data_IF_109538715319
#
_entry.id   IF_109538715319
#
_cell.length_a   1.000
_cell.length_b   1.000
_cell.length_c   1.000
_cell.angle_alpha   90.00
_cell.angle_beta   90.00
_cell.angle_gamma   90.00
#
_symmetry.space_group_name_H-M   'P 1'
#
loop_
_entity.id
_entity.type
_entity.pdbx_description
1 polymer ?
#
# COMPACT_ATOMS: atom_id res chain seq x y z
N UNK A 1 -17.50 -45.62 -24.76
CA UNK A 1 -16.78 -43.92 -24.60
C UNK A 1 -17.23 -42.82 -24.22
N UNK A 2 -18.62 -42.77 -23.98
CA UNK A 2 -19.10 -41.45 -23.44
C UNK A 2 -18.44 -41.02 -21.80
N UNK A 3 -18.23 -41.87 -21.15
CA UNK A 3 -17.61 -42.11 -19.92
C UNK A 3 -15.94 -41.26 -19.91
N UNK A 4 -15.08 -41.15 -21.14
CA UNK A 4 -14.26 -41.04 -20.87
C UNK A 4 -13.67 -39.62 -21.36
N UNK A 5 -15.23 -38.86 -21.90
CA UNK A 5 -15.02 -37.53 -22.13
C UNK A 5 -15.69 -36.80 -20.93
N UNK A 6 -16.15 -37.19 -19.97
CA UNK A 6 -16.55 -36.42 -18.48
C UNK A 6 -15.29 -36.26 -17.61
N UNK A 7 -14.76 -37.58 -17.57
CA UNK A 7 -13.38 -37.27 -16.72
C UNK A 7 -12.01 -35.85 -17.13
N UNK A 8 -11.89 -35.75 -18.70
CA UNK A 8 -11.51 -35.44 -18.96
C UNK A 8 -11.98 -33.42 -18.85
N UNK A 9 -13.22 -33.71 -19.13
CA UNK A 9 -13.63 -32.22 -18.49
C UNK A 9 -13.72 -31.44 -16.87
N UNK A 10 -13.97 -32.31 -16.24
CA UNK A 10 -13.10 -32.17 -14.65
C UNK A 10 -11.98 -31.46 -14.69
N UNK A 11 -10.98 -32.49 -15.15
CA UNK A 11 -9.84 -32.01 -14.31
C UNK A 11 -9.41 -30.29 -15.41
N UNK A 12 -9.87 -30.23 -16.48
CA UNK A 12 -9.72 -28.99 -17.34
C UNK A 12 -10.36 -27.89 -16.36
N UNK A 13 -11.12 -28.04 -15.84
CA UNK A 13 -12.18 -27.25 -14.60
C UNK A 13 -11.12 -27.27 -13.20
N UNK A 14 -9.90 -27.94 -12.90
CA UNK A 14 -9.38 -27.70 -11.47
C UNK A 14 -8.09 -26.88 -11.90
N UNK A 15 -7.88 -27.02 -13.76
CA UNK A 15 -6.62 -25.93 -13.34
C UNK A 15 -6.80 -24.55 -13.68
N UNK A 16 -8.30 -23.93 -13.71
CA UNK A 16 -7.70 -22.86 -13.90
C UNK A 16 -8.36 -22.25 -12.09
N UNK A 17 -7.56 -22.26 -11.25
CA UNK A 17 -7.40 -21.20 -10.01
C UNK A 17 -6.78 -20.30 -10.41
N UNK A 18 -7.19 -19.18 -10.66
CA UNK A 18 -7.39 -18.35 -10.92
C UNK A 18 -6.09 -17.34 -9.64
N UNK A 19 -4.70 -17.41 -9.85
CA UNK A 19 -4.45 -16.75 -9.00
C UNK A 19 -4.51 -15.56 -8.47
N UNK A 20 -5.60 -15.02 -7.66
CA UNK A 20 -5.56 -13.72 -6.81
C UNK A 20 -3.95 -13.15 -7.45
N UNK A 21 -4.16 -12.39 -8.16
CA UNK A 21 -3.21 -11.60 -8.38
C UNK A 21 -2.78 -10.31 -7.09
N UNK A 22 -2.08 -10.47 -6.31
CA UNK A 22 -2.25 -9.42 -5.10
C UNK A 22 -1.54 -7.90 -4.98
N UNK A 23 -2.13 -6.71 -5.04
CA UNK A 23 -1.48 -5.53 -4.57
C UNK A 23 0.42 -5.87 -4.61
N UNK A 24 1.44 -4.90 -5.17
CA UNK A 24 2.51 -5.02 -4.29
C UNK A 24 2.70 -4.61 -3.05
N UNK A 25 2.97 -5.14 -2.22
CA UNK A 25 3.79 -5.03 -0.68
C UNK A 25 5.11 -4.44 -0.94
N UNK A 26 5.66 -3.09 -0.46
CA UNK A 26 6.78 -3.20 -0.52
C UNK A 26 6.61 -2.63 1.53
N UNK A 27 8.56 -2.75 1.44
CA UNK A 27 8.70 -2.71 2.89
C UNK A 27 9.04 -1.11 2.98
N UNK A 28 9.18 -0.38 3.73
CA UNK A 28 9.62 0.89 4.59
C UNK A 28 10.32 0.91 4.93
N UNK A 29 11.51 2.21 4.74
CA UNK A 29 12.39 2.80 5.44
C UNK A 29 12.48 4.27 5.72
N UNK A 30 11.57 5.30 6.87
CA UNK A 30 11.91 6.21 6.14
C UNK A 30 12.31 7.19 7.68
N UNK A 31 12.74 8.54 7.17
CA UNK A 31 13.15 9.22 8.14
C UNK A 31 12.40 10.42 8.31
N UNK A 32 11.46 10.71 9.34
CA UNK A 32 10.48 12.22 9.27
C UNK A 32 11.34 13.30 10.32
N UNK A 33 11.55 14.40 9.62
CA UNK A 33 12.09 15.37 10.41
C UNK A 33 13.82 15.56 10.48
N UNK A 34 14.54 16.67 11.41
CA UNK A 34 15.88 16.66 11.34
C UNK A 34 16.11 17.72 9.91
N UNK A 35 18.10 17.13 9.70
CA UNK A 35 18.33 18.20 8.96
C UNK A 35 18.44 17.40 7.45
N UNK A 36 18.32 16.14 7.49
CA UNK A 36 18.02 15.46 5.75
C UNK A 36 16.75 14.24 6.18
N UNK A 37 15.22 14.73 6.24
CA UNK A 37 14.17 14.03 6.19
C UNK A 37 14.43 13.18 4.98
N UNK A 38 13.60 11.63 4.91
CA UNK A 38 13.38 11.08 3.57
C UNK A 38 12.15 10.50 4.24
N UNK A 39 10.64 11.10 4.42
CA UNK A 39 9.38 10.64 4.72
C UNK A 39 8.81 9.47 3.28
N UNK A 40 9.48 9.02 2.15
CA UNK A 40 9.01 9.04 0.86
C UNK A 40 9.17 7.19 1.17
N UNK A 41 8.34 6.40 0.85
CA UNK A 41 8.65 4.64 0.77
C UNK A 41 9.62 4.58 -0.92
N UNK A 42 9.64 3.29 -1.00
CA UNK A 42 9.77 2.94 -2.51
C UNK A 42 8.52 2.80 -3.05
N UNK A 43 8.87 3.07 -3.96
CA UNK A 43 7.50 2.77 -5.40
C UNK A 43 7.20 1.34 -5.13
N UNK A 44 5.31 0.95 -5.50
CA UNK A 44 4.35 0.11 -5.37
C UNK A 44 3.36 0.17 -6.64
N UNK A 45 3.26 -1.02 -7.10
CA UNK A 45 2.18 -1.09 -8.15
C UNK A 45 0.99 -1.32 -7.61
N UNK A 46 -0.08 -0.45 -8.33
CA UNK A 46 -1.66 -0.87 -7.31
C UNK A 46 -2.27 -1.92 -8.30
N UNK A 47 -2.75 -3.29 -7.91
CA UNK A 47 -2.83 -4.27 -8.42
C UNK A 47 -3.80 -3.84 -9.54
N UNK A 48 -3.10 -4.47 -11.04
CA UNK A 48 -3.79 -4.28 -11.59
C UNK A 48 -5.24 -4.96 -12.29
N UNK A 49 -5.79 -5.92 -11.21
CA UNK A 49 -6.92 -6.94 -11.73
C UNK A 49 -7.47 -6.87 -10.70
N UNK A 50 -7.68 -5.40 -9.75
CA UNK A 50 -8.82 -5.61 -7.93
C UNK A 50 -9.44 -4.37 -8.98
N UNK A 51 -10.28 -3.75 -7.86
CA UNK A 51 -10.99 -2.61 -7.84
C UNK A 51 -10.76 -2.24 -6.53
N UNK A 52 -9.72 -2.36 -5.34
CA UNK A 52 -9.97 -1.76 -4.63
C UNK A 52 -9.14 -0.64 -4.83
N UNK A 53 -9.74 0.27 -4.09
CA UNK A 53 -9.53 1.84 -3.95
C UNK A 53 -9.33 2.51 -2.81
N UNK A 54 -8.02 1.52 -1.70
CA UNK A 54 -7.62 1.84 -0.43
C UNK A 54 -6.26 1.67 -0.68
N UNK A 55 -5.17 2.13 0.04
CA UNK A 55 -3.88 1.74 0.39
C UNK A 55 -3.85 1.00 1.85
N UNK A 56 -2.68 0.06 2.47
CA UNK A 56 -2.91 -0.16 3.26
C UNK A 56 -1.47 0.16 3.60
N UNK A 57 -0.98 0.39 4.97
CA UNK A 57 0.34 0.52 5.72
C UNK A 57 0.29 0.52 7.45
N UNK A 58 1.35 -0.97 6.92
CA UNK A 58 1.68 -1.73 8.57
C UNK A 58 2.91 -0.84 8.93
N UNK A 59 3.09 -0.86 10.55
CA UNK A 59 3.96 -0.30 10.85
C UNK A 59 4.82 -1.23 12.02
N UNK A 60 6.34 -1.79 11.28
CA UNK A 60 6.96 -2.16 12.13
C UNK A 60 7.60 -2.39 13.40
N UNK A 61 8.23 -0.92 13.56
CA UNK A 61 9.04 -0.51 14.57
C UNK A 61 9.04 1.12 14.26
N UNK A 62 9.17 2.06 15.22
CA UNK A 62 8.96 3.55 15.15
C UNK A 62 10.34 3.51 16.31
N UNK A 63 11.21 4.48 16.12
CA UNK A 63 12.54 5.23 16.95
C UNK A 63 11.70 6.08 18.54
N UNK A 64 10.50 6.65 18.30
CA UNK A 64 9.54 6.88 19.11
C UNK A 64 7.95 6.92 18.73
N UNK A 65 7.54 6.55 19.51
CA UNK A 65 6.13 5.61 19.72
C UNK A 65 5.00 6.44 19.98
N UNK A 66 5.56 7.94 20.51
CA UNK A 66 4.71 9.33 21.31
C UNK A 66 4.58 9.95 19.97
N UNK A 67 5.26 9.89 18.76
CA UNK A 67 5.17 10.75 17.78
C UNK A 67 3.73 10.28 16.70
N UNK A 68 2.99 11.38 16.44
CA UNK A 68 1.93 10.56 15.31
C UNK A 68 2.11 11.22 14.11
N UNK A 69 2.67 9.69 13.27
CA UNK A 69 2.29 10.17 11.62
C UNK A 69 1.53 9.63 10.81
N UNK A 70 0.86 10.28 10.08
CA UNK A 70 0.21 9.52 8.98
C UNK A 70 0.76 8.89 7.68
N UNK A 71 0.45 7.96 6.74
CA UNK A 71 0.82 7.71 5.50
C UNK A 71 -0.52 8.25 4.84
N UNK A 72 0.25 8.92 3.89
CA UNK A 72 -0.40 9.62 2.55
C UNK A 72 -0.09 8.51 1.35
N UNK A 73 -0.93 7.97 0.33
CA UNK A 73 -0.66 7.04 -1.02
C UNK A 73 -0.94 7.76 -2.15
N UNK A 74 0.18 8.66 -2.87
CA UNK A 74 0.42 9.38 -4.14
C UNK A 74 0.71 8.51 -5.39
N UNK A 75 0.00 9.00 -6.35
CA UNK A 75 0.31 8.59 -7.30
C UNK A 75 1.58 8.80 -7.98
N UNK A 76 2.83 8.15 -8.21
CA UNK A 76 4.19 8.95 -8.99
C UNK A 76 3.85 10.08 -10.29
N UNK A 77 3.08 10.07 -11.20
CA UNK A 77 3.20 11.19 -11.96
C UNK A 77 2.02 11.95 -11.27
N UNK A 78 1.18 11.72 -11.21
CA UNK A 78 0.03 12.52 -10.81
C UNK A 78 -0.50 12.56 -9.20
N UNK A 79 0.33 13.20 -8.43
CA UNK A 79 0.25 13.18 -7.56
C UNK A 79 -0.40 14.20 -6.72
N UNK A 80 -1.37 15.06 -7.14
CA UNK A 80 -2.60 15.91 -6.75
C UNK A 80 -3.74 15.48 -7.43
N UNK A 81 -3.92 14.36 -8.21
CA UNK A 81 -5.08 14.01 -8.55
C UNK A 81 -5.42 12.61 -8.01
N UNK A 82 -4.12 11.56 -7.86
CA UNK A 82 -4.61 10.49 -6.84
C UNK A 82 -3.94 10.45 -6.15
N UNK A 83 -4.20 10.50 -4.76
CA UNK A 83 -4.10 10.38 -3.70
C UNK A 83 -4.88 10.58 -2.51
N UNK A 84 -4.64 9.76 -0.99
CA UNK A 84 -5.47 9.75 0.16
C UNK A 84 -5.30 11.44 0.72
N UNK A 85 -6.48 11.98 0.75
CA UNK A 85 -6.30 13.30 1.23
C UNK A 85 -5.96 13.09 2.62
N UNK A 86 -6.97 12.60 3.49
CA UNK A 86 -6.55 12.73 4.85
C UNK A 86 -5.63 11.42 5.77
N UNK A 87 -5.14 10.40 4.21
CA UNK A 87 -3.92 9.41 5.04
C UNK A 87 -4.99 8.08 5.85
N UNK A 88 -3.78 7.95 6.64
CA UNK A 88 -4.15 6.83 7.95
C UNK A 88 -2.78 7.12 9.13
N UNK A 89 -2.60 6.75 9.92
CA UNK A 89 -1.85 6.57 10.88
C UNK A 89 -1.20 5.40 11.04
N UNK A 90 0.20 5.65 11.08
CA UNK A 90 1.59 4.17 10.92
C UNK A 90 1.32 4.07 12.62
N UNK A 91 0.24 2.90 12.58
CA UNK A 91 0.66 2.19 14.23
C UNK A 91 1.40 1.27 13.96
N UNK A 92 2.40 0.60 15.52
CA UNK A 92 3.24 -0.64 15.37
C UNK A 92 1.94 -1.33 15.47
N UNK A 93 2.66 -2.67 14.65
CA UNK A 93 2.07 -4.00 15.27
C UNK A 93 0.48 -3.72 14.49
N UNK A 94 -0.10 -3.22 13.29
CA UNK A 94 -1.51 -2.98 13.36
C UNK A 94 -1.39 -2.60 12.09
N UNK A 95 -1.80 -3.03 11.08
CA UNK A 95 -2.50 -2.57 9.42
C UNK A 95 -3.61 -1.55 9.38
N UNK A 96 -3.51 -0.12 9.23
CA UNK A 96 -4.06 0.65 8.29
C UNK A 96 -4.11 0.51 6.80
N UNK A 97 -5.33 1.37 6.80
CA UNK A 97 -6.04 1.67 5.46
C UNK A 97 -6.35 3.45 5.30
N UNK A 98 -6.64 3.82 4.20
CA UNK A 98 -7.51 5.07 3.92
C UNK A 98 -7.89 4.78 2.37
N UNK A 99 -8.75 5.79 2.15
CA UNK A 99 -9.54 5.60 0.68
C UNK A 99 -8.51 6.89 -0.05
N UNK A 100 -8.80 6.62 -1.60
CA UNK A 100 -8.14 7.57 -2.14
C UNK A 100 -9.30 8.58 -2.65
N UNK A 101 -9.02 9.83 -3.13
CA UNK A 101 -10.14 10.64 -2.92
C UNK A 101 -10.96 10.88 -4.50
N UNK A 102 -10.26 9.66 -5.14
CA UNK A 102 -11.20 9.65 -6.09
C UNK A 102 -10.53 8.03 -6.94
N UNK A 103 -11.02 7.32 -8.05
CA UNK A 103 -11.48 5.70 -8.67
C UNK A 103 -9.81 6.27 -9.00
N UNK A 104 -8.65 5.27 -8.40
CA UNK A 104 -7.54 5.28 -8.63
C UNK A 104 -7.27 4.60 -10.30
N UNK A 105 -6.20 4.72 -11.21
CA UNK A 105 -5.73 4.37 -11.90
C UNK A 105 -5.05 2.71 -11.80
N UNK A 106 -5.76 1.87 -11.72
CA UNK A 106 -4.93 0.13 -11.67
C UNK A 106 -3.36 -0.16 -12.79
N UNK A 107 -2.19 -0.74 -11.89
CA UNK A 107 -1.47 -1.19 -12.82
C UNK A 107 -0.45 0.03 -12.87
N UNK A 108 -0.79 1.34 -12.08
CA UNK A 108 0.30 2.51 -12.11
C UNK A 108 1.07 2.73 -10.76
N UNK A 109 2.08 2.97 -10.75
CA UNK A 109 3.13 3.16 -9.13
C UNK A 109 2.65 4.42 -8.43
N UNK A 110 2.29 3.84 -7.28
CA UNK A 110 1.96 4.86 -6.14
C UNK A 110 3.37 4.91 -4.87
N UNK A 111 3.18 5.83 -3.99
CA UNK A 111 4.75 6.00 -3.06
C UNK A 111 3.37 6.36 -2.03
N UNK A 112 4.47 6.20 -0.64
CA UNK A 112 3.56 6.58 0.32
C UNK A 112 4.37 7.62 0.74
N UNK A 113 4.04 8.47 1.12
CA UNK A 113 4.74 9.58 2.33
C UNK A 113 4.25 9.74 3.56
N UNK A 114 5.29 10.20 4.52
CA UNK A 114 4.76 10.25 5.69
C UNK A 114 5.09 11.81 6.07
N UNK A 115 3.72 12.03 7.09
CA UNK A 115 3.36 13.31 7.06
C UNK A 115 3.36 13.84 8.86
N UNK A 116 3.38 14.80 9.74
CA UNK A 116 3.28 14.71 10.94
C UNK A 116 2.08 15.05 11.17
N UNK A 117 1.20 14.54 12.10
CA UNK A 117 -0.52 14.45 12.65
C UNK A 117 -0.23 16.19 12.94
N UNK A 118 0.36 17.03 13.49
CA UNK A 118 0.00 18.32 13.78
C UNK A 118 1.50 19.18 12.40
N UNK A 119 1.69 18.36 11.53
CA UNK A 119 2.38 19.78 11.10
C UNK A 119 3.95 19.73 11.18
N UNK A 120 4.74 19.06 12.29
CA UNK A 120 5.76 19.32 12.68
C UNK A 120 6.47 18.37 13.51
N UNK A 121 7.04 17.88 13.96
CA UNK A 121 7.88 16.92 14.87
C UNK A 121 9.31 16.74 15.22
N UNK A 122 9.52 15.86 15.89
CA UNK A 122 10.86 15.26 16.11
C UNK A 122 11.49 14.78 15.06
N UNK A 123 12.87 14.12 15.09
CA UNK A 123 13.30 13.30 14.12
C UNK A 123 13.28 11.71 14.51
N UNK A 124 11.88 11.22 13.52
CA UNK A 124 11.73 10.05 13.83
C UNK A 124 12.03 8.72 12.80
N UNK A 125 12.40 7.57 13.30
CA UNK A 125 12.97 6.16 11.84
C UNK A 125 11.68 5.37 12.15
N UNK A 126 11.17 4.94 11.26
CA UNK A 126 9.95 4.35 11.07
C UNK A 126 10.00 3.22 9.97
N UNK A 127 9.93 2.15 10.51
CA UNK A 127 9.71 1.06 9.44
C UNK A 127 8.65 0.31 9.28
N UNK A 128 8.25 -0.30 8.56
CA UNK A 128 6.77 -1.25 8.11
C UNK A 128 6.70 -1.47 6.65
N UNK A 129 5.15 -2.09 6.08
CA UNK A 129 5.69 -2.28 4.84
C UNK A 129 4.25 -0.83 4.12
N UNK A 130 4.01 -0.91 3.07
CA UNK A 130 3.22 -0.06 2.10
C UNK A 130 2.54 -1.35 1.20
N UNK A 131 1.39 -1.08 0.66
CA UNK A 131 0.18 -1.66 -0.20
C UNK A 131 -0.54 -0.70 -1.02
N UNK A 132 -0.12 0.11 -2.39
CA UNK A 132 -0.50 1.10 -2.78
C UNK A 132 -2.21 0.30 -2.83
#
# INVERSE_FOLDING_TARGET
MKKKIFAILTIIGLLTMSMTVMAQTVSFNITMGGSSPDPISKRAEKNPYDQDNYFYVTGYSSSDSSTLIIAKSKHLYKPNQYYTPYGTMIIVGATQSAAYNTTVPHGELYYMEGEYLNGYGPRVQLTGAYTP
#
